data_IF_524755604805
#
_entry.id   IF_524755604805
#
_cell.length_a   1.000
_cell.length_b   1.000
_cell.length_c   1.000
_cell.angle_alpha   90.00
_cell.angle_beta   90.00
_cell.angle_gamma   90.00
#
_symmetry.space_group_name_H-M   'P 1'
#
loop_
_entity.id
_entity.type
_entity.pdbx_description
1 polymer ?
#
# COMPACT_ATOMS: atom_id res chain seq x y z
N UNK A 1 23.41 3.61 -18.83
CA UNK A 1 22.07 4.47 -19.38
C UNK A 1 21.15 2.64 -19.69
N UNK A 2 20.59 2.24 -19.04
CA UNK A 2 19.57 1.26 -19.23
C UNK A 2 18.19 1.03 -17.93
N UNK A 3 17.87 2.32 -18.45
CA UNK A 3 15.99 2.52 -17.86
C UNK A 3 15.73 1.13 -18.70
N UNK A 4 16.06 0.19 -19.19
CA UNK A 4 15.24 -0.66 -19.85
C UNK A 4 14.24 -1.43 -18.52
N UNK A 5 12.84 -1.44 -18.81
CA UNK A 5 11.75 -1.75 -18.22
C UNK A 5 11.68 -2.95 -18.41
N UNK A 6 10.22 -4.02 -17.45
CA UNK A 6 10.16 -5.22 -17.72
C UNK A 6 8.72 -5.12 -18.46
N UNK A 7 8.73 -5.59 -19.42
CA UNK A 7 7.27 -5.65 -19.68
C UNK A 7 6.66 -7.03 -20.16
N UNK A 8 7.68 -7.88 -20.46
CA UNK A 8 7.12 -9.53 -19.97
C UNK A 8 7.00 -9.76 -18.65
N UNK A 9 7.18 -9.32 -18.17
CA UNK A 9 6.44 -9.98 -16.60
C UNK A 9 5.33 -9.21 -15.72
N UNK A 10 4.57 -8.02 -17.00
CA UNK A 10 3.58 -7.86 -16.73
C UNK A 10 2.33 -8.38 -16.58
N UNK A 11 1.91 -9.10 -17.32
CA UNK A 11 1.09 -10.18 -17.96
C UNK A 11 0.90 -11.29 -16.59
N UNK A 12 1.71 -12.07 -16.12
CA UNK A 12 2.01 -12.80 -15.26
C UNK A 12 1.23 -12.19 -13.46
N UNK A 13 1.22 -10.38 -13.31
CA UNK A 13 1.49 -9.89 -12.59
C UNK A 13 -0.47 -9.68 -12.60
N UNK A 14 -1.02 -9.65 -13.68
CA UNK A 14 -1.94 -8.76 -13.85
C UNK A 14 -3.06 -10.07 -13.86
N UNK A 15 -2.76 -11.28 -13.92
CA UNK A 15 -3.28 -12.47 -14.13
C UNK A 15 -3.66 -13.12 -12.58
N UNK A 16 -2.68 -12.66 -11.88
CA UNK A 16 -3.07 -12.57 -10.24
C UNK A 16 -3.46 -11.87 -9.65
N UNK A 17 -4.14 -10.72 -9.82
CA UNK A 17 -4.03 -9.58 -9.25
C UNK A 17 -4.77 -9.48 -8.05
N UNK A 18 -6.17 -10.40 -8.23
CA UNK A 18 -6.93 -10.31 -7.31
C UNK A 18 -6.17 -11.09 -5.73
N UNK A 19 -5.60 -12.46 -6.24
CA UNK A 19 -5.04 -13.41 -5.70
C UNK A 19 -3.85 -12.76 -4.44
N UNK A 20 -3.07 -11.97 -5.26
CA UNK A 20 -2.12 -11.04 -4.81
C UNK A 20 -2.81 -9.82 -3.87
N UNK A 21 -3.51 -9.29 -4.40
CA UNK A 21 -4.51 -7.97 -2.98
C UNK A 21 -4.33 -9.18 -1.76
N UNK A 22 -5.94 -10.17 -2.30
CA UNK A 22 -6.19 -11.08 -1.06
C UNK A 22 -5.08 -11.45 -0.09
N UNK A 23 -3.80 -11.29 -0.32
CA UNK A 23 -2.62 -12.10 0.08
C UNK A 23 -1.85 -10.90 1.05
N UNK A 24 -1.58 -9.98 0.15
CA UNK A 24 -0.95 -8.30 1.00
C UNK A 24 -2.07 -7.98 1.91
N UNK A 25 -3.10 -8.56 1.73
CA UNK A 25 -4.47 -7.60 3.32
C UNK A 25 -3.98 -8.76 3.99
N UNK A 26 -3.90 -10.03 3.94
CA UNK A 26 -3.76 -11.54 4.79
C UNK A 26 -2.01 -10.52 5.60
N UNK A 27 -0.90 -10.88 4.78
CA UNK A 27 0.25 -10.49 5.35
C UNK A 27 0.21 -8.62 6.04
N UNK A 28 -0.73 -7.89 5.70
CA UNK A 28 -0.89 -6.17 6.54
C UNK A 28 -1.79 -6.83 8.17
N UNK A 29 -2.48 -7.93 7.85
CA UNK A 29 -3.19 -8.69 8.93
C UNK A 29 -2.24 -9.38 10.46
N UNK A 30 -1.35 -9.88 9.82
CA UNK A 30 -0.68 -10.60 10.56
C UNK A 30 0.52 -9.85 11.24
N UNK A 31 0.69 -8.85 10.26
CA UNK A 31 1.62 -8.19 10.48
C UNK A 31 1.33 -7.00 11.68
N UNK A 32 0.05 -6.56 11.37
CA UNK A 32 -0.40 -5.83 12.52
C UNK A 32 -2.14 -6.11 12.61
N UNK A 33 -2.28 -7.01 13.70
CA UNK A 33 -3.68 -7.41 13.73
C UNK A 33 -4.74 -6.39 14.04
N UNK A 34 -4.18 -5.64 15.02
CA UNK A 34 -5.21 -3.95 14.82
C UNK A 34 -6.24 -3.67 13.99
N UNK A 35 -5.12 -3.93 12.80
CA UNK A 35 -6.00 -3.36 11.56
C UNK A 35 -7.06 -3.41 11.06
N UNK A 36 -7.41 -5.45 11.70
CA UNK A 36 -9.21 -5.47 11.45
C UNK A 36 -10.26 -4.77 12.20
N UNK A 37 -9.38 -4.74 13.67
CA UNK A 37 -10.12 -4.01 14.33
C UNK A 37 -10.97 -2.38 13.89
N UNK A 38 -9.89 -2.05 13.45
CA UNK A 38 -9.56 -0.08 13.06
C UNK A 38 -10.80 -0.43 11.91
N UNK A 39 -10.30 -0.70 10.70
CA UNK A 39 -11.38 -0.53 9.52
C UNK A 39 -12.74 -1.54 9.17
N UNK A 40 -12.46 -2.70 10.04
CA UNK A 40 -13.96 -3.76 9.86
C UNK A 40 -13.62 -4.56 8.75
N UNK A 41 -14.69 -4.96 8.49
CA UNK A 41 -14.18 -6.09 7.11
C UNK A 41 -15.07 -5.41 5.74
N UNK A 42 -15.38 -4.20 6.32
CA UNK A 42 -16.11 -3.08 4.69
C UNK A 42 -14.71 -2.63 4.31
N UNK A 43 -14.12 -2.07 5.42
CA UNK A 43 -12.72 -1.48 5.08
C UNK A 43 -11.57 -2.32 4.55
N UNK A 44 -11.73 -3.70 4.99
CA UNK A 44 -10.44 -4.61 4.99
C UNK A 44 -11.19 -4.87 3.14
N UNK A 45 -12.41 -4.88 2.74
CA UNK A 45 -12.84 -5.25 1.56
C UNK A 45 -12.23 -3.94 0.07
N UNK A 46 -12.84 -2.97 1.24
CA UNK A 46 -12.34 -1.45 0.16
C UNK A 46 -10.54 -1.93 -0.03
N UNK A 47 -9.75 -1.77 0.71
CA UNK A 47 -8.25 -1.40 0.72
C UNK A 47 -7.80 -2.95 -0.08
N UNK A 48 -8.32 -4.06 0.22
CA UNK A 48 -8.58 -5.14 -0.95
C UNK A 48 -8.28 -4.90 -2.57
N UNK A 49 -9.66 -3.72 -2.81
CA UNK A 49 -9.79 -2.77 -4.47
C UNK A 49 -8.48 -1.89 -4.05
N UNK A 50 -8.40 -1.31 -3.50
CA UNK A 50 -6.88 -0.72 -3.51
C UNK A 50 -6.01 -1.11 -3.74
N UNK A 51 -5.41 -1.90 -3.23
CA UNK A 51 -4.28 -2.89 -3.41
C UNK A 51 -3.86 -3.07 -4.64
N UNK A 52 -5.37 -3.65 -5.57
CA UNK A 52 -5.32 -4.06 -6.75
C UNK A 52 -4.98 -2.96 -8.20
N UNK A 53 -5.49 -1.54 -7.25
CA UNK A 53 -5.27 -0.34 -8.06
C UNK A 53 -3.78 -0.07 -7.81
N UNK A 54 -3.35 -0.25 -6.79
CA UNK A 54 -1.54 -0.10 -6.38
C UNK A 54 -0.66 -1.09 -7.44
N UNK A 55 -1.23 -2.47 -7.44
CA UNK A 55 -0.62 -3.37 -8.49
C UNK A 55 -0.47 -2.91 -9.46
N UNK A 56 -1.71 -2.31 -10.34
CA UNK A 56 -2.10 -1.62 -11.67
C UNK A 56 -0.16 -0.90 -11.68
N UNK A 57 -1.02 0.09 -11.01
CA UNK A 57 0.08 1.19 -11.06
C UNK A 57 1.90 0.83 -10.71
N UNK A 58 2.06 -0.95 -9.60
CA UNK A 58 3.25 -0.96 -10.08
C UNK A 58 3.78 -2.05 -11.39
N UNK A 59 2.54 -2.32 -11.89
CA UNK A 59 2.69 -3.08 -13.25
C UNK A 59 3.28 -1.71 -13.81
N UNK A 60 2.77 -1.15 -14.40
CA UNK A 60 3.00 0.07 -15.31
C UNK A 60 4.72 0.73 -14.93
N UNK A 61 4.81 0.88 -13.41
CA UNK A 61 6.59 1.54 -12.68
C UNK A 61 7.30 0.20 -13.68
N UNK A 62 6.64 -1.23 -13.46
CA UNK A 62 7.50 -2.64 -13.67
C UNK A 62 7.92 -2.54 -15.21
N UNK A 63 6.76 -2.07 -16.25
CA UNK A 63 7.54 -2.40 -17.17
C UNK A 63 7.89 -0.99 -18.13
N UNK A 64 7.81 -0.25 -17.50
CA UNK A 64 8.23 0.81 -17.60
C UNK A 64 9.95 1.70 -16.84
N UNK A 65 10.18 0.36 -16.08
CA UNK A 65 11.49 0.58 -15.47
C UNK A 65 11.04 1.77 -14.52
N UNK A 66 10.58 2.72 -14.45
CA UNK A 66 10.25 3.93 -13.59
C UNK A 66 9.24 4.13 -12.51
N UNK A 67 10.00 4.53 -11.01
CA UNK A 67 9.10 4.77 -9.97
C UNK A 67 7.98 5.17 -9.97
N UNK A 68 7.93 6.23 -10.83
CA UNK A 68 7.09 7.18 -10.73
C UNK A 68 5.82 6.83 -10.38
N UNK A 69 4.95 5.89 -11.92
CA UNK A 69 3.73 5.75 -12.06
C UNK A 69 3.31 5.34 -10.51
N UNK A 70 3.58 4.78 -9.53
CA UNK A 70 3.42 4.10 -8.41
C UNK A 70 3.51 5.23 -7.57
N UNK A 71 4.53 5.85 -7.75
CA UNK A 71 4.65 6.61 -6.84
C UNK A 71 3.52 8.27 -6.65
N UNK A 72 3.73 8.66 -8.18
CA UNK A 72 2.70 9.79 -8.06
C UNK A 72 1.29 9.39 -8.10
N UNK A 73 0.87 8.37 -8.53
CA UNK A 73 -0.83 7.83 -7.77
C UNK A 73 -0.62 7.59 -5.99
N UNK A 74 0.37 7.52 -5.72
CA UNK A 74 0.63 7.25 -3.78
C UNK A 74 -0.16 8.68 -3.17
N UNK A 75 0.65 9.69 -4.07
CA UNK A 75 0.52 11.49 -3.58
C UNK A 75 -0.36 11.33 -3.92
N UNK A 76 -0.82 11.37 -5.18
CA UNK A 76 -2.47 12.24 -5.42
C UNK A 76 -3.39 11.07 -4.66
N UNK A 77 -3.37 9.44 -4.20
CA UNK A 77 -4.52 8.94 -3.05
C UNK A 77 -4.52 9.33 -2.60
N UNK A 78 -3.60 9.88 -1.32
CA UNK A 78 -3.76 10.37 -0.21
C UNK A 78 -5.00 10.78 0.43
N UNK A 79 -5.39 11.99 0.15
CA UNK A 79 -6.72 12.66 0.15
C UNK A 79 -7.75 11.56 0.02
N UNK A 80 -8.21 10.71 -0.68
CA UNK A 80 -8.75 10.23 -0.97
C UNK A 80 -9.17 8.76 0.15
N UNK A 81 -7.94 8.16 0.63
CA UNK A 81 -8.00 7.27 1.75
C UNK A 81 -8.24 8.02 2.77
N UNK A 82 -7.66 9.51 3.32
CA UNK A 82 -8.27 10.26 4.49
C UNK A 82 -9.48 10.58 4.21
N UNK A 83 -10.31 10.57 3.43
CA UNK A 83 -11.94 11.06 2.91
C UNK A 83 -12.27 9.61 3.29
N UNK A 84 -12.09 8.57 3.00
CA UNK A 84 -12.34 6.86 3.99
C UNK A 84 -11.95 6.60 4.91
N UNK A 85 -11.64 7.54 5.59
CA UNK A 85 -10.80 7.42 7.08
C UNK A 85 -9.91 6.37 7.62
N UNK A 86 -9.25 6.07 6.38
CA UNK A 86 -7.59 5.19 6.26
C UNK A 86 -7.02 6.11 7.04
N UNK A 87 -6.09 5.49 7.91
CA UNK A 87 -4.47 6.26 8.52
C UNK A 87 -3.10 5.75 7.00
N UNK A 88 -2.68 6.58 6.78
CA UNK A 88 -1.30 6.39 6.29
C UNK A 88 -0.53 5.31 7.08
N UNK A 89 -0.56 4.66 7.97
CA UNK A 89 -0.05 3.83 8.93
C UNK A 89 -0.47 2.40 8.22
N UNK A 90 -2.25 2.39 8.18
CA UNK A 90 -3.03 1.65 7.71
C UNK A 90 -3.26 1.04 5.76
N UNK A 91 -2.35 2.46 5.23
CA UNK A 91 -1.82 2.11 3.71
C UNK A 91 -0.29 2.00 3.82
N UNK A 92 -0.01 2.03 4.93
CA UNK A 92 1.57 1.57 4.83
C UNK A 92 1.51 -0.18 5.23
N UNK A 93 1.04 -0.24 6.23
CA UNK A 93 0.84 -2.41 6.07
C UNK A 93 0.53 -2.68 4.73
N UNK A 94 -0.32 -1.66 4.05
CA UNK A 94 -1.07 -2.50 2.53
C UNK A 94 0.02 -2.90 2.00
N UNK A 95 0.96 -1.71 1.84
CA UNK A 95 2.50 -1.70 0.71
C UNK A 95 3.12 -2.47 1.51
N UNK A 96 3.78 -3.15 2.95
CA UNK A 96 4.07 -4.17 3.19
C UNK A 96 3.76 -5.47 2.89
N UNK A 97 2.51 -5.33 2.89
CA UNK A 97 1.91 -6.65 2.72
C UNK A 97 2.38 -7.32 1.12
N UNK A 98 1.89 -5.54 0.33
CA UNK A 98 2.45 -6.41 -0.81
C UNK A 98 3.77 -6.67 -1.10
N UNK A 99 4.85 -6.09 -0.47
CA UNK A 99 6.02 -6.45 -0.32
C UNK A 99 6.82 -8.27 -0.19
N UNK A 100 5.24 -8.52 0.29
CA UNK A 100 5.47 -10.34 1.01
C UNK A 100 5.13 -10.71 -0.68
N UNK A 101 3.84 -10.38 -0.61
CA UNK A 101 3.06 -11.21 -1.66
C UNK A 101 3.52 -11.14 -2.94
N UNK A 102 4.12 -10.04 -3.81
CA UNK A 102 4.41 -9.72 -5.27
C UNK A 102 5.55 -10.74 -5.46
N UNK A 103 6.77 -10.99 -4.59
CA UNK A 103 7.77 -11.71 -4.66
C UNK A 103 7.21 -13.08 -5.37
N UNK A 104 5.65 -13.49 -4.84
CA UNK A 104 5.84 -14.77 -5.12
C UNK A 104 5.23 -15.09 -6.80
N UNK A 105 5.29 -13.92 -7.81
CA UNK A 105 4.76 -14.21 -8.88
C UNK A 105 6.04 -13.22 -9.95
N UNK A 106 6.28 -12.45 -9.44
CA UNK A 106 8.08 -11.94 -9.84
C UNK A 106 9.46 -12.32 -9.33
N UNK A 107 10.41 -12.65 -10.15
CA UNK A 107 11.59 -13.19 -9.92
C UNK A 107 12.69 -11.92 -10.28
N UNK A 108 14.05 -12.28 -9.31
CA UNK A 108 15.23 -11.48 -10.02
C UNK A 108 14.95 -10.27 -9.75
N UNK A 109 15.76 -9.41 -11.00
CA UNK A 109 15.44 -8.14 -10.90
C UNK A 109 14.33 -7.26 -11.12
N UNK A 110 13.11 -7.81 -11.98
CA UNK A 110 11.70 -7.46 -11.85
C UNK A 110 11.32 -7.48 -10.56
N UNK A 111 11.51 -8.59 -9.41
CA UNK A 111 11.13 -8.38 -8.21
C UNK A 111 11.64 -7.29 -7.11
N UNK A 112 12.86 -6.85 -7.66
CA UNK A 112 13.79 -6.08 -6.92
C UNK A 112 13.42 -4.63 -7.37
N UNK A 113 13.17 -4.79 -8.56
CA UNK A 113 12.61 -3.36 -8.73
C UNK A 113 11.16 -3.16 -8.17
N UNK A 114 10.36 -3.63 -8.47
CA UNK A 114 8.92 -3.67 -7.74
C UNK A 114 8.90 -3.29 -6.18
N UNK A 115 10.01 -4.27 -4.97
CA UNK A 115 9.95 -3.68 -4.18
C UNK A 115 10.68 -2.25 -3.81
N UNK A 116 11.14 -2.22 -4.30
CA UNK A 116 11.78 -0.56 -4.86
C UNK A 116 10.96 0.18 -4.99
N UNK A 117 10.06 0.53 -5.97
CA UNK A 117 8.58 0.84 -6.20
C UNK A 117 7.96 0.89 -5.34
N UNK A 118 7.45 -0.15 -4.46
CA UNK A 118 6.83 -0.21 -3.14
C UNK A 118 7.51 0.66 -2.23
N UNK A 119 8.33 0.25 -1.96
CA UNK A 119 9.80 1.21 -0.79
C UNK A 119 9.40 2.55 -1.37
N UNK A 120 9.28 3.11 -1.90
CA UNK A 120 9.20 4.30 -2.11
C UNK A 120 7.74 5.27 -2.38
N UNK A 121 6.78 4.29 -2.57
CA UNK A 121 5.51 4.76 -1.94
C UNK A 121 5.27 4.60 -0.44
N UNK A 122 6.03 3.74 0.23
CA UNK A 122 6.18 4.05 1.73
C UNK A 122 6.58 4.98 1.92
N UNK A 123 7.51 5.55 1.36
CA UNK A 123 8.07 6.86 2.02
C UNK A 123 7.48 8.22 1.70
N UNK A 124 6.59 8.00 0.41
CA UNK A 124 5.75 9.32 0.59
C UNK A 124 4.69 9.22 1.37
N UNK A 125 3.95 8.07 1.75
CA UNK A 125 2.79 7.87 3.10
C UNK A 125 3.67 8.20 4.21
N UNK A 126 4.84 7.80 4.73
CA UNK A 126 5.15 8.29 5.95
C UNK A 126 6.05 9.54 5.38
N UNK A 127 5.48 10.26 4.45
CA UNK A 127 5.89 11.75 4.62
C UNK A 127 4.40 12.58 5.33
N UNK A 128 3.44 11.75 4.16
CA UNK A 128 1.95 12.34 4.16
C UNK A 128 1.16 12.02 5.62
N UNK A 129 1.60 10.89 6.01
CA UNK A 129 1.50 10.79 7.74
C UNK A 129 1.80 11.75 9.17
N UNK A 130 2.97 12.49 8.57
CA UNK A 130 3.92 13.47 9.47
C UNK A 130 2.88 15.10 9.22
N UNK A 131 1.97 15.27 8.44
CA UNK A 131 1.11 16.02 7.64
C UNK A 131 -0.27 15.59 8.44
N UNK A 132 -1.05 16.78 9.07
CA UNK A 132 -1.49 16.73 10.16
C UNK A 132 -2.85 16.42 9.88
N UNK A 133 -4.02 14.97 9.87
CA UNK A 133 -5.07 14.40 9.75
C UNK A 133 -5.06 13.11 9.55
N UNK A 134 -3.95 12.37 9.30
CA UNK A 134 -3.36 11.34 10.21
C UNK A 134 -4.23 11.09 11.67
N UNK A 135 -5.12 10.37 12.08
CA UNK A 135 -5.87 10.17 12.98
C UNK A 135 -4.51 9.43 13.83
N UNK A 136 -3.80 10.58 14.82
CA UNK A 136 -2.97 10.38 16.02
C UNK A 136 -3.53 8.82 16.67
N UNK A 137 -2.90 7.62 16.44
CA UNK A 137 -3.47 6.62 17.03
C UNK A 137 -4.18 7.35 18.11
N UNK A 138 -5.47 7.03 18.34
CA UNK A 138 -5.93 7.76 19.06
C UNK A 138 -5.53 7.67 20.54
N UNK A 139 -4.55 8.87 20.97
CA UNK A 139 -3.83 8.37 22.05
C UNK A 139 -4.75 8.15 23.49
N UNK A 140 -4.72 6.95 24.09
CA UNK A 140 -5.57 6.85 25.10
C UNK A 140 -6.26 7.95 26.01
N UNK A 141 -4.74 8.43 26.34
CA UNK A 141 -4.58 9.50 27.64
C UNK A 141 -5.05 10.47 26.73
N UNK A 142 -5.34 11.70 25.68
CA UNK A 142 -5.63 12.62 25.00
C UNK A 142 -7.23 11.93 25.09
N UNK A 143 -7.76 11.02 24.51
CA UNK A 143 -9.22 10.40 24.43
C UNK A 143 -9.50 10.86 25.76
N UNK A 144 -9.11 10.35 26.70
CA UNK A 144 -9.76 10.09 28.14
C UNK A 144 -9.66 11.44 29.30
N UNK A 145 -8.44 12.38 28.74
CA UNK A 145 -8.67 14.02 29.20
C UNK A 145 -9.65 14.49 28.60
N UNK A 146 -10.16 14.57 27.38
CA UNK A 146 -11.23 15.05 26.41
C UNK A 146 -12.34 14.63 26.90
N UNK A 147 -12.72 13.58 27.58
CA UNK A 147 -14.07 12.91 27.82
C UNK A 147 -14.20 13.24 29.42
N UNK A 148 -13.09 13.33 30.27
CA UNK A 148 -13.72 13.79 31.64
C UNK A 148 -13.57 15.58 32.21
N UNK A 149 -13.75 16.43 30.86
CA UNK A 149 -14.04 17.84 30.75
C UNK A 149 -15.69 18.09 30.65
#
# INVERSE_FOLDING_TARGET
DRTAGFPSVVAPLTAQWEQLAGRAIVAAVERNPELRDRVGDIGLRHLMRDAQVVLEKLSVSVASGSINPLKTFTEHATPTWRRRRISMDDVTDLYEGLRVAVPTVLAGEAAAFADRALLEGIAVLKWHRRLGGDMRKRNRILAAIYKGA
#
